data_IF_920070536414
#
_entry.id   IF_920070536414
#
_cell.length_a   1.000
_cell.length_b   1.000
_cell.length_c   1.000
_cell.angle_alpha   90.00
_cell.angle_beta   90.00
_cell.angle_gamma   90.00
#
_symmetry.space_group_name_H-M   'P 1'
#
loop_
_entity.id
_entity.type
_entity.pdbx_description
1 polymer ?
#
# COMPACT_ATOMS: atom_id res chain seq x y z
N UNK A 1 18.37 -27.35 -45.79
CA UNK A 1 18.70 -26.85 -44.28
C UNK A 1 18.79 -25.65 -44.08
N UNK A 2 18.46 -24.10 -44.68
CA UNK A 2 18.63 -22.90 -43.84
C UNK A 2 17.18 -22.51 -42.99
N UNK A 3 16.31 -23.25 -43.49
CA UNK A 3 14.65 -23.10 -43.33
C UNK A 3 14.42 -23.57 -41.52
N UNK A 4 15.72 -24.64 -41.42
CA UNK A 4 15.26 -25.11 -40.09
C UNK A 4 16.52 -24.38 -38.77
N UNK A 5 17.42 -23.35 -39.45
CA UNK A 5 17.90 -22.36 -38.56
C UNK A 5 17.17 -21.17 -38.55
N UNK A 6 16.40 -20.92 -39.35
CA UNK A 6 15.72 -19.90 -38.71
C UNK A 6 14.37 -19.90 -38.05
N UNK A 7 13.55 -21.36 -38.18
CA UNK A 7 12.83 -21.63 -36.83
C UNK A 7 13.37 -21.58 -35.89
N UNK A 8 14.70 -22.35 -35.74
CA UNK A 8 15.21 -22.51 -34.16
C UNK A 8 15.51 -21.07 -33.94
N UNK A 9 15.78 -20.16 -34.77
CA UNK A 9 16.02 -18.71 -34.12
C UNK A 9 14.55 -18.20 -33.55
N UNK A 10 13.90 -18.16 -34.16
CA UNK A 10 12.13 -17.95 -34.20
C UNK A 10 11.71 -18.75 -32.50
N UNK A 11 11.63 -19.82 -32.51
CA UNK A 11 11.74 -20.42 -31.53
C UNK A 11 12.63 -20.04 -30.19
N UNK A 12 13.53 -19.96 -30.61
CA UNK A 12 14.51 -19.72 -28.85
C UNK A 12 14.23 -18.39 -28.67
N UNK A 13 13.99 -17.37 -29.63
CA UNK A 13 13.32 -15.86 -29.75
C UNK A 13 12.14 -15.76 -28.46
N UNK A 14 11.30 -16.89 -28.99
CA UNK A 14 9.56 -16.99 -28.60
C UNK A 14 10.05 -16.87 -26.85
N UNK A 15 10.72 -18.37 -26.99
CA UNK A 15 11.10 -18.60 -24.94
C UNK A 15 11.48 -17.23 -24.50
N UNK A 16 13.07 -16.77 -25.06
CA UNK A 16 12.92 -15.67 -24.48
C UNK A 16 11.73 -14.97 -23.90
N UNK A 17 10.92 -14.29 -24.76
CA UNK A 17 9.98 -13.12 -24.77
C UNK A 17 9.18 -13.59 -23.88
N UNK A 18 8.90 -15.18 -23.56
CA UNK A 18 7.68 -15.62 -22.51
C UNK A 18 8.12 -15.36 -21.37
N UNK A 19 10.22 -15.64 -21.05
CA UNK A 19 10.38 -15.88 -20.34
C UNK A 19 10.67 -14.39 -19.77
N UNK A 20 10.75 -13.39 -20.38
CA UNK A 20 10.74 -11.66 -20.08
C UNK A 20 9.61 -11.44 -19.73
N UNK A 21 8.72 -11.62 -20.80
CA UNK A 21 6.72 -11.45 -19.89
C UNK A 21 6.80 -11.74 -18.66
N UNK A 22 6.99 -13.03 -18.11
CA UNK A 22 6.76 -13.98 -17.02
C UNK A 22 7.51 -12.94 -15.36
N UNK A 23 9.10 -12.75 -16.11
CA UNK A 23 9.57 -11.46 -15.14
C UNK A 23 8.77 -10.59 -14.29
N UNK A 24 7.82 -9.97 -15.46
CA UNK A 24 6.69 -9.09 -15.37
C UNK A 24 5.64 -9.14 -14.78
N UNK A 25 5.43 -10.70 -14.50
CA UNK A 25 4.02 -11.48 -13.36
C UNK A 25 2.99 -11.63 -15.29
N UNK A 26 3.76 -11.83 -16.46
CA UNK A 26 2.64 -12.12 -17.31
C UNK A 26 2.76 -13.66 -18.39
N UNK A 27 1.89 -14.11 -18.58
CA UNK A 27 2.08 -14.87 -19.29
C UNK A 27 1.78 -14.71 -20.57
N UNK A 28 2.22 -15.18 -21.66
CA UNK A 28 2.04 -14.62 -23.25
C UNK A 28 2.05 -16.15 -23.97
N UNK A 29 1.02 -15.67 -24.67
CA UNK A 29 0.43 -16.64 -25.42
C UNK A 29 0.33 -16.22 -27.12
N UNK A 30 1.19 -16.90 -27.66
CA UNK A 30 1.25 -16.97 -29.33
C UNK A 30 -0.73 -17.46 -29.99
N UNK A 31 -0.57 -16.76 -30.90
CA UNK A 31 -1.49 -17.61 -31.92
C UNK A 31 -1.95 -18.70 -31.69
N UNK A 32 -0.43 -19.62 -32.02
CA UNK A 32 -1.29 -21.17 -32.19
C UNK A 32 -1.11 -21.64 -31.00
N UNK A 33 -0.95 -20.50 -29.57
CA UNK A 33 -1.64 -21.91 -28.13
C UNK A 33 -2.63 -21.33 -27.89
N UNK A 34 -3.32 -22.51 -26.92
CA UNK A 34 -4.44 -22.53 -26.41
C UNK A 34 -4.10 -21.80 -24.86
N UNK A 35 -4.63 -20.53 -24.59
CA UNK A 35 -4.78 -20.15 -22.78
C UNK A 35 -6.12 -20.20 -22.50
N UNK A 36 -7.32 -20.92 -23.41
CA UNK A 36 -8.70 -21.07 -22.51
C UNK A 36 -8.52 -22.13 -21.38
N UNK A 37 -7.31 -23.20 -21.65
CA UNK A 37 -7.44 -23.66 -20.36
C UNK A 37 -7.21 -23.56 -19.25
N UNK A 38 -6.44 -22.09 -19.23
CA UNK A 38 -6.24 -21.37 -17.95
C UNK A 38 -7.26 -20.12 -17.94
N UNK A 39 -7.50 -19.36 -19.18
CA UNK A 39 -8.02 -18.04 -19.25
C UNK A 39 -9.27 -18.05 -19.74
N UNK A 40 -10.44 -18.91 -19.46
CA UNK A 40 -11.58 -19.35 -20.39
C UNK A 40 -12.22 -18.16 -20.59
N UNK A 41 -12.18 -17.20 -20.42
CA UNK A 41 -12.94 -15.98 -20.83
C UNK A 41 -11.81 -15.30 -21.78
N UNK A 42 -10.83 -15.82 -22.41
CA UNK A 42 -9.84 -14.89 -23.63
C UNK A 42 -10.53 -14.82 -24.67
N UNK A 43 -10.88 -13.38 -25.13
CA UNK A 43 -11.16 -13.13 -26.29
C UNK A 43 -10.48 -13.26 -27.60
N UNK A 44 -8.96 -13.28 -26.95
CA UNK A 44 -7.62 -12.64 -27.95
C UNK A 44 -7.27 -14.82 -28.26
N UNK A 45 -8.11 -15.90 -27.70
CA UNK A 45 -7.53 -17.21 -27.43
C UNK A 45 -6.95 -17.42 -29.12
N UNK A 46 -6.03 -18.19 -29.97
CA UNK A 46 -6.06 -18.63 -30.75
C UNK A 46 -6.34 -16.99 -32.08
N UNK A 47 -6.05 -16.28 -31.99
CA UNK A 47 -6.38 -14.75 -33.31
C UNK A 47 -4.57 -14.49 -32.99
N UNK A 48 -4.10 -14.24 -31.81
CA UNK A 48 -3.34 -13.44 -31.91
C UNK A 48 -2.05 -13.17 -30.63
N UNK A 49 -0.93 -12.89 -30.99
CA UNK A 49 0.03 -13.17 -29.67
C UNK A 49 -0.98 -11.69 -28.58
N UNK A 50 -0.53 -12.60 -27.28
CA UNK A 50 -1.25 -11.71 -26.33
C UNK A 50 -0.87 -12.22 -24.70
N UNK A 51 -1.21 -11.58 -23.39
CA UNK A 51 -0.04 -11.23 -22.45
C UNK A 51 -1.39 -11.10 -21.57
N UNK A 52 -1.63 -12.42 -20.38
CA UNK A 52 -2.10 -12.39 -18.91
C UNK A 52 -1.44 -11.93 -18.01
N UNK A 53 -1.95 -11.00 -17.34
CA UNK A 53 -1.65 -10.79 -16.20
C UNK A 53 -1.60 -12.19 -14.64
N UNK A 54 -0.83 -12.70 -14.57
CA UNK A 54 -1.06 -13.88 -13.37
C UNK A 54 -0.78 -13.46 -12.02
N UNK A 55 -1.09 -11.82 -11.63
CA UNK A 55 -1.45 -11.71 -10.53
C UNK A 55 -2.43 -12.13 -9.79
N UNK A 56 -2.93 -12.56 -8.39
CA UNK A 56 -3.67 -12.94 -7.87
C UNK A 56 -5.03 -11.96 -7.85
N UNK A 57 -6.09 -12.26 -8.65
CA UNK A 57 -7.20 -11.47 -8.62
C UNK A 57 -7.26 -10.50 -9.56
N UNK A 58 -6.56 -10.61 -10.77
CA UNK A 58 -6.04 -9.78 -12.01
C UNK A 58 -6.24 -10.37 -13.09
N UNK A 59 -7.51 -10.32 -14.14
CA UNK A 59 -8.07 -10.99 -14.95
C UNK A 59 -8.14 -10.14 -16.60
N UNK A 60 -6.67 -8.81 -16.61
CA UNK A 60 -6.42 -8.25 -17.13
C UNK A 60 -5.38 -9.38 -18.55
N UNK A 61 -5.93 -8.17 -19.65
CA UNK A 61 -5.32 -9.19 -20.80
C UNK A 61 -5.00 -8.19 -22.00
N UNK A 62 -3.48 -8.24 -22.22
CA UNK A 62 -3.24 -6.95 -22.68
C UNK A 62 -2.55 -7.79 -24.60
N UNK A 63 -2.53 -6.83 -25.30
CA UNK A 63 -1.71 -7.16 -26.56
C UNK A 63 -0.51 -6.41 -27.20
N UNK A 64 -0.47 -5.53 -26.04
CA UNK A 64 1.16 -4.98 -26.73
C UNK A 64 2.33 -4.71 -25.75
N UNK A 65 3.24 -4.88 -25.71
CA UNK A 65 4.03 -4.79 -24.80
C UNK A 65 3.95 -3.61 -23.43
N UNK A 66 4.09 -2.67 -24.46
CA UNK A 66 3.91 -1.29 -23.48
C UNK A 66 3.16 -1.52 -22.82
N UNK A 67 1.87 -1.76 -23.09
CA UNK A 67 0.44 -1.92 -21.70
C UNK A 67 1.13 -2.84 -21.13
N UNK A 68 2.01 -3.77 -21.10
CA UNK A 68 1.75 -5.20 -20.67
C UNK A 68 2.83 -4.31 -19.42
N UNK A 69 4.02 -3.46 -19.77
CA UNK A 69 5.04 -3.26 -18.98
C UNK A 69 4.14 -2.07 -17.84
N UNK A 70 3.03 -0.89 -19.01
CA UNK A 70 2.51 0.15 -17.71
C UNK A 70 2.27 -0.64 -16.50
N UNK A 71 1.18 -1.89 -16.93
CA UNK A 71 0.42 -2.54 -15.84
C UNK A 71 1.66 -3.64 -15.01
N UNK A 72 2.34 -3.51 -15.19
CA UNK A 72 3.44 -4.44 -14.18
C UNK A 72 3.49 -3.50 -13.33
N UNK A 73 4.32 -2.28 -13.75
CA UNK A 73 4.65 -0.91 -13.08
C UNK A 73 3.35 -0.62 -12.08
N UNK A 74 2.09 -0.75 -12.52
CA UNK A 74 0.70 -0.71 -11.59
C UNK A 74 1.26 -1.26 -10.68
N UNK A 75 0.92 -2.66 -10.56
CA UNK A 75 0.94 -3.45 -9.76
C UNK A 75 2.47 -3.51 -8.87
N UNK A 76 3.20 -3.08 -9.26
CA UNK A 76 4.85 -2.59 -8.22
C UNK A 76 4.53 -1.63 -7.21
N UNK A 77 3.50 -0.29 -8.07
CA UNK A 77 3.49 0.55 -7.08
C UNK A 77 2.06 0.47 -6.26
N UNK A 78 1.22 -0.08 -6.62
CA UNK A 78 -0.13 -0.77 -5.72
C UNK A 78 0.69 -1.28 -4.00
N UNK A 79 1.53 -2.45 -4.65
CA UNK A 79 1.83 -3.68 -3.65
C UNK A 79 3.16 -2.43 -2.82
N UNK A 80 3.83 -1.62 -3.03
CA UNK A 80 4.38 -0.45 -2.34
C UNK A 80 3.25 0.08 -1.87
N UNK A 81 2.23 0.59 -1.91
CA UNK A 81 1.28 1.53 -1.22
C UNK A 81 0.60 0.59 -0.05
N UNK A 82 0.61 -0.73 -0.54
CA UNK A 82 -0.29 -1.97 0.32
C UNK A 82 1.25 -1.99 1.57
N UNK A 83 2.16 -2.32 1.09
CA UNK A 83 3.26 -2.14 2.12
C UNK A 83 3.32 -1.05 3.27
N UNK A 84 3.22 -0.05 2.57
CA UNK A 84 3.64 1.48 3.50
C UNK A 84 1.82 1.34 4.27
N UNK A 85 0.99 0.67 4.67
CA UNK A 85 -0.06 0.28 4.94
C UNK A 85 -0.89 1.26 4.17
N UNK A 86 -1.57 1.77 3.49
CA UNK A 86 -2.59 1.99 2.75
C UNK A 86 -2.99 1.49 1.62
N UNK A 87 -4.63 1.57 1.02
CA UNK A 87 -4.98 0.41 0.04
C UNK A 87 -5.41 1.68 -1.01
N UNK A 88 -5.02 1.28 -2.48
CA UNK A 88 -5.79 2.54 -3.44
C UNK A 88 -7.24 1.77 -3.61
N UNK A 89 -8.15 2.70 -4.14
CA UNK A 89 -9.17 2.52 -4.96
C UNK A 89 -9.26 3.41 -6.09
N UNK A 90 -9.38 2.98 -7.52
CA UNK A 90 -9.76 3.62 -8.32
C UNK A 90 -11.32 3.69 -8.99
N UNK A 91 -11.28 4.99 -9.56
CA UNK A 91 -13.02 5.48 -9.60
C UNK A 91 -13.69 4.30 -9.98
N UNK A 92 -13.43 3.44 -10.63
CA UNK A 92 -14.28 2.19 -11.08
C UNK A 92 -14.18 1.16 -10.44
N UNK A 93 -13.68 1.28 -9.13
CA UNK A 93 -13.58 -0.14 -8.46
C UNK A 93 -14.73 0.65 -6.91
N UNK A 94 -15.23 -0.25 -6.45
CA UNK A 94 -15.93 -0.45 -5.26
C UNK A 94 -15.46 -0.42 -3.71
N UNK A 95 -14.57 0.30 -2.93
CA UNK A 95 -14.02 0.23 -1.51
C UNK A 95 -14.96 -0.59 -0.66
N UNK A 96 -16.50 -0.93 -0.60
CA UNK A 96 -16.87 -1.98 -0.26
C UNK A 96 -17.20 -0.95 1.21
N UNK A 97 -16.59 0.03 1.52
CA UNK A 97 -16.78 0.49 3.22
C UNK A 97 -17.71 1.70 2.92
N UNK A 98 -18.89 1.45 3.58
CA UNK A 98 -20.07 2.61 3.69
C UNK A 98 -19.85 3.78 4.58
N UNK A 99 -18.89 3.55 5.27
CA UNK A 99 -18.56 4.79 6.27
C UNK A 99 -17.49 5.56 5.35
N UNK A 100 -16.60 5.21 3.76
CA UNK A 100 -15.73 6.08 3.38
C UNK A 100 -16.58 7.06 2.93
N UNK A 101 -16.01 8.45 2.94
CA UNK A 101 -16.56 9.43 2.38
C UNK A 101 -16.39 9.17 0.74
N UNK A 102 -15.70 8.46 0.15
CA UNK A 102 -15.91 8.58 -1.50
C UNK A 102 -16.50 6.87 -1.39
N UNK A 103 -17.20 6.50 -0.96
CA UNK A 103 -18.05 5.32 -0.85
C UNK A 103 -19.40 5.80 -2.21
N UNK A 104 -19.54 5.17 -3.59
CA UNK A 104 -20.50 5.52 -4.11
C UNK A 104 -19.53 6.59 -5.17
N UNK A 105 -18.79 7.09 -4.71
CA UNK A 105 -18.00 8.46 -5.50
C UNK A 105 -17.04 8.01 -6.57
N UNK A 106 -17.20 8.13 -8.42
CA UNK A 106 -16.39 7.83 -9.13
C UNK A 106 -15.27 8.43 -9.27
N UNK A 107 -14.56 8.11 -8.06
CA UNK A 107 -12.99 9.24 -7.73
C UNK A 107 -11.93 8.26 -7.34
N UNK A 108 -10.97 7.99 -7.33
CA UNK A 108 -9.34 7.30 -6.99
C UNK A 108 -9.61 7.82 -5.92
N UNK A 109 -9.53 6.56 -4.41
CA UNK A 109 -9.21 7.28 -3.45
C UNK A 109 -8.16 6.34 -2.63
N UNK A 110 -7.37 6.59 -1.60
CA UNK A 110 -6.93 6.11 -0.27
C UNK A 110 -7.42 6.05 0.41
N UNK A 111 -6.90 4.77 1.96
CA UNK A 111 -7.36 4.07 2.56
C UNK A 111 -6.41 3.77 3.58
N UNK A 112 -6.66 4.37 4.66
CA UNK A 112 -5.40 4.00 5.70
C UNK A 112 -5.66 2.86 6.42
N UNK A 113 -4.70 1.64 6.37
CA UNK A 113 -4.98 0.08 6.44
C UNK A 113 -4.13 -0.25 8.12
N UNK A 114 -3.82 0.80 8.82
CA UNK A 114 -3.12 0.81 10.18
C UNK A 114 -4.15 0.46 11.27
N UNK A 115 -4.20 -0.19 12.03
CA UNK A 115 -4.82 -0.78 12.69
C UNK A 115 -5.26 0.05 14.30
N UNK A 116 -7.05 0.80 14.07
CA UNK A 116 -7.17 1.99 14.93
C UNK A 116 -7.48 3.14 13.61
N UNK A 117 -7.06 3.21 12.42
CA UNK A 117 -6.63 4.03 11.57
C UNK A 117 -7.82 4.16 10.60
N UNK A 118 -9.14 4.71 10.43
CA UNK A 118 -9.87 4.73 9.37
C UNK A 118 -10.21 6.49 8.77
N UNK A 119 -8.93 6.73 8.18
CA UNK A 119 -9.09 7.73 7.71
C UNK A 119 -8.84 7.37 5.55
N UNK A 120 -9.50 7.88 5.12
CA UNK A 120 -9.69 8.31 3.81
C UNK A 120 -8.97 9.27 3.10
N UNK A 121 -8.46 9.62 2.22
CA UNK A 121 -8.01 10.03 1.34
C UNK A 121 -8.43 10.48 -0.30
N UNK A 122 -8.41 12.19 -0.88
CA UNK A 122 -8.78 11.85 -2.10
C UNK A 122 -7.49 11.82 -2.93
N UNK A 123 -6.15 12.28 -2.37
CA UNK A 123 -5.30 12.83 -3.39
C UNK A 123 -3.97 11.86 -2.55
N UNK A 124 -2.96 11.90 -3.48
CA UNK A 124 -1.34 10.98 -2.78
C UNK A 124 -1.33 12.15 -1.68
N UNK A 125 -1.33 13.19 -1.90
CA UNK A 125 -0.37 14.43 -0.75
C UNK A 125 -0.85 14.44 0.42
N UNK A 126 -2.02 14.64 0.54
CA UNK A 126 -2.54 14.57 1.76
C UNK A 126 -2.63 12.83 2.26
N UNK A 127 -2.16 11.32 1.71
CA UNK A 127 -2.01 10.47 2.06
C UNK A 127 -0.24 10.02 2.95
N UNK A 128 0.47 11.01 1.91
CA UNK A 128 1.68 10.80 2.49
C UNK A 128 1.85 11.93 3.83
N UNK A 129 0.93 13.21 3.77
CA UNK A 129 1.15 13.64 5.06
C UNK A 129 0.47 13.21 6.20
N UNK A 130 -0.33 11.84 5.89
CA UNK A 130 -0.40 11.29 6.93
C UNK A 130 0.17 10.18 7.09
N UNK A 131 1.01 9.71 6.60
CA UNK A 131 1.74 8.59 6.59
C UNK A 131 3.14 9.18 7.73
N UNK A 132 3.67 10.43 7.25
CA UNK A 132 4.67 11.13 8.24
C UNK A 132 3.85 11.13 9.65
N UNK A 133 2.62 11.58 10.32
CA UNK A 133 1.52 11.79 11.51
C UNK A 133 1.92 9.86 11.65
N UNK A 134 1.92 8.95 11.28
CA UNK A 134 2.12 7.72 11.81
C UNK A 134 3.22 7.44 12.19
N UNK A 135 4.53 7.47 11.31
CA UNK A 135 5.98 7.57 11.70
C UNK A 135 6.10 8.67 12.89
N UNK A 136 5.81 9.90 12.85
CA UNK A 136 6.23 10.33 14.45
C UNK A 136 5.47 9.84 15.58
N UNK A 137 4.00 9.20 15.55
CA UNK A 137 3.25 8.32 16.66
C UNK A 137 4.24 7.46 16.82
N UNK A 138 4.35 6.78 16.26
CA UNK A 138 5.50 5.20 16.35
C UNK A 138 6.55 5.84 17.02
N UNK A 139 7.38 7.01 16.68
CA UNK A 139 8.67 7.10 17.47
C UNK A 139 8.13 7.74 18.61
N UNK A 140 7.06 8.41 18.55
CA UNK A 140 6.94 9.15 20.37
C UNK A 140 6.59 7.51 21.12
N UNK A 141 5.65 6.59 20.83
CA UNK A 141 5.28 5.21 21.50
C UNK A 141 6.68 5.09 21.59
N UNK A 142 8.20 4.78 21.20
CA UNK A 142 9.41 4.12 21.36
C UNK A 142 9.91 4.77 22.10
N UNK A 143 9.53 6.27 22.15
CA UNK A 143 10.20 7.03 23.38
C UNK A 143 9.85 7.31 24.44
N UNK A 144 8.49 5.96 24.61
CA UNK A 144 7.92 6.21 25.67
C UNK A 144 6.87 7.32 26.31
N UNK A 145 6.16 7.82 24.99
CA UNK A 145 5.34 8.80 24.99
C UNK A 145 3.37 8.13 24.22
N UNK A 146 2.54 8.91 24.81
CA UNK A 146 1.37 8.24 24.17
C UNK A 146 0.79 9.76 23.43
N UNK A 147 0.22 10.11 22.68
CA UNK A 147 -0.26 10.95 22.27
C UNK A 147 -1.39 11.17 22.47
N UNK A 148 -2.85 11.96 23.04
CA UNK A 148 -3.91 12.09 23.18
C UNK A 148 -4.61 12.98 22.34
N UNK A 149 -5.65 12.89 21.28
CA UNK A 149 -6.17 13.77 20.93
C UNK A 149 -7.47 14.20 21.77
N UNK A 150 -7.96 15.36 21.50
CA UNK A 150 -9.15 16.32 22.35
C UNK A 150 -10.32 15.19 22.15
N UNK A 151 -10.34 14.78 20.98
CA UNK A 151 -11.47 14.27 20.48
C UNK A 151 -11.63 12.35 21.16
N UNK A 152 -10.09 12.00 21.64
CA UNK A 152 -10.13 10.72 21.74
C UNK A 152 -9.57 10.74 23.41
N UNK A 153 -10.52 9.66 23.65
CA UNK A 153 -10.55 8.76 25.28
C UNK A 153 -9.61 8.47 25.97
N UNK A 154 -8.80 9.35 26.66
CA UNK A 154 -7.70 9.25 27.70
C UNK A 154 -7.59 8.19 28.56
N UNK A 155 -7.19 7.28 27.89
CA UNK A 155 -7.46 5.99 28.98
C UNK A 155 -6.48 6.16 30.38
N UNK A 156 -5.96 7.09 30.39
CA UNK A 156 -5.60 7.36 32.02
C UNK A 156 -6.03 7.68 33.02
N UNK A 157 -5.81 7.12 34.43
CA UNK A 157 -7.11 7.60 35.81
C UNK A 157 -6.87 9.33 35.37
N UNK A 158 -7.40 9.87 36.11
CA UNK A 158 -8.02 11.53 36.57
C UNK A 158 -6.67 12.42 35.63
N UNK A 159 -6.93 11.60 34.28
CA UNK A 159 -6.23 12.87 33.48
C UNK A 159 -6.80 14.17 33.59
N UNK A 160 -6.45 15.27 34.05
CA UNK A 160 -6.72 16.40 33.80
C UNK A 160 -7.27 17.44 32.50
N UNK A 161 -5.99 16.58 31.25
CA UNK A 161 -6.96 16.98 30.17
C UNK A 161 -7.48 16.34 29.35
N UNK A 162 -7.92 15.50 29.58
CA UNK A 162 -9.41 14.25 29.47
C UNK A 162 -10.24 15.15 28.65
N UNK A 163 -10.60 15.22 27.02
CA UNK A 163 -11.81 15.93 26.67
C UNK A 163 -11.80 17.21 26.57
N UNK A 164 -10.23 17.96 27.02
CA UNK A 164 -10.81 19.73 26.87
C UNK A 164 -9.28 19.83 26.27
N UNK A 165 -8.06 19.18 26.12
CA UNK A 165 -7.18 19.40 24.98
C UNK A 165 -6.38 18.16 24.66
N UNK A 166 -5.20 18.47 23.33
CA UNK A 166 -4.98 17.80 23.55
C UNK A 166 -3.62 17.90 23.89
N UNK A 167 -2.80 16.25 24.24
CA UNK A 167 -2.17 15.81 25.60
C UNK A 167 -1.24 14.83 25.20
N UNK A 168 -0.39 14.86 26.12
CA UNK A 168 0.70 13.48 25.93
C UNK A 168 1.28 13.37 27.08
N UNK A 169 1.05 11.59 27.30
CA UNK A 169 1.52 10.96 28.41
C UNK A 169 2.99 10.16 28.97
N UNK A 170 3.76 10.75 29.67
CA UNK A 170 4.42 9.49 29.81
C UNK A 170 4.17 8.29 29.81
N UNK A 171 4.60 7.50 28.84
CA UNK A 171 4.29 5.89 29.03
C UNK A 171 5.23 5.11 30.06
N UNK A 172 6.44 5.58 30.89
CA UNK A 172 7.47 4.78 31.22
C UNK A 172 7.11 4.28 33.09
N UNK A 173 7.33 3.43 33.21
CA UNK A 173 7.01 3.03 34.40
C UNK A 173 7.40 3.99 35.12
N UNK A 174 6.58 4.11 36.37
CA UNK A 174 6.84 4.99 37.43
C UNK A 174 6.64 6.52 36.93
N UNK A 175 5.92 6.84 36.07
CA UNK A 175 6.19 8.33 35.32
C UNK A 175 4.54 8.60 35.19
N UNK A 176 3.87 9.28 35.65
CA UNK A 176 2.42 9.93 35.50
C UNK A 176 2.39 11.07 34.89
N UNK A 177 3.60 11.66 34.40
CA UNK A 177 3.67 13.05 34.08
C UNK A 177 3.15 13.32 32.64
N UNK A 178 1.94 14.13 32.44
CA UNK A 178 1.32 14.58 31.17
C UNK A 178 1.52 16.38 30.86
N UNK A 179 2.26 16.26 29.65
CA UNK A 179 2.54 17.49 28.40
C UNK A 179 1.40 17.74 27.74
N UNK A 180 1.75 19.08 27.52
CA UNK A 180 0.61 19.95 26.99
C UNK A 180 1.18 20.43 25.34
N UNK A 181 2.51 19.63 24.78
CA UNK A 181 3.17 20.03 23.87
C UNK A 181 4.54 18.99 23.48
N UNK A 182 4.79 19.08 22.18
CA UNK A 182 5.92 18.09 21.60
C UNK A 182 7.63 18.92 22.18
N UNK A 183 7.05 20.08 22.52
CA UNK A 183 8.40 21.47 23.07
C UNK A 183 8.61 20.40 24.20
N UNK A 184 7.88 20.53 25.41
CA UNK A 184 8.15 19.86 26.81
C UNK A 184 8.73 18.37 26.74
N UNK A 185 8.31 17.67 25.54
CA UNK A 185 8.92 16.39 25.42
C UNK A 185 10.43 15.97 25.60
N UNK A 186 11.00 16.98 24.75
CA UNK A 186 12.77 16.52 25.01
C UNK A 186 12.90 17.20 26.53
N UNK A 187 12.84 18.11 26.92
CA UNK A 187 12.95 18.26 27.78
C UNK A 187 12.74 17.26 29.07
N UNK A 188 11.44 16.60 29.09
CA UNK A 188 11.09 15.47 29.93
C UNK A 188 11.93 14.25 29.72
N UNK A 189 12.00 14.07 28.42
CA UNK A 189 12.75 12.90 27.82
C UNK A 189 14.22 12.78 28.82
N UNK A 190 14.83 13.70 28.59
CA UNK A 190 16.42 13.83 29.03
C UNK A 190 16.32 13.76 30.59
N UNK A 191 15.32 14.37 31.37
CA UNK A 191 15.46 13.52 32.70
C UNK A 191 15.29 12.21 33.33
N UNK A 192 14.65 11.41 32.23
CA UNK A 192 14.58 9.91 32.35
C UNK A 192 15.95 9.52 32.24
N UNK A 193 16.09 9.90 30.61
CA UNK A 193 18.30 9.34 30.47
C UNK A 193 19.35 9.60 31.31
N UNK A 194 18.90 10.84 32.07
CA UNK A 194 19.79 10.75 33.46
C UNK A 194 19.38 9.61 34.77
N UNK A 195 18.36 9.34 34.76
CA UNK A 195 18.13 8.88 36.01
C UNK A 195 17.83 7.14 35.53
N UNK A 196 18.44 6.64 34.18
CA UNK A 196 18.70 5.75 33.98
C UNK A 196 20.04 5.11 33.55
N UNK A 197 20.96 6.25 34.03
CA UNK A 197 22.61 5.86 34.28
C UNK A 197 23.08 5.83 35.63
N UNK A 198 22.08 6.25 36.90
CA UNK A 198 22.53 6.16 38.12
C UNK A 198 21.50 4.42 38.55
#
# INVERSE_FOLDING_TARGET
>A
VYVKKEEMVRHFKWHKKREESLQHGFMRYSPMDNCKSKFGTCTHNGRQTHYHCIQAGCDKVYISTSDVQMHANYHRKDSAIIHEGFQRFRATEDCGTTACQFYGQRTTHFHCRRSGCNFTFKNKADMEKHKTYHQKDEILSKDGFKKFMKYENCLFTNCKYAKISNHIHCIRPGCDYVLHSTAQLYSHKRKHERRDFE
#
